data_IF_181765240431
#
_entry.id   IF_181765240431
#
_cell.length_a   1.000
_cell.length_b   1.000
_cell.length_c   1.000
_cell.angle_alpha   90.00
_cell.angle_beta   90.00
_cell.angle_gamma   90.00
#
_symmetry.space_group_name_H-M   'P 1'
#
loop_
_entity.id
_entity.type
_entity.pdbx_description
1 polymer ?
#
# COMPACT_ATOMS: atom_id res chain seq x y z
N UNK A 1 -14.36 -41.41 5.93
CA UNK A 1 -15.22 -40.30 5.03
C UNK A 1 -16.19 -40.60 6.23
N UNK A 2 -16.55 -38.94 7.22
CA UNK A 2 -17.30 -39.00 8.21
C UNK A 2 -18.60 -39.09 7.43
N UNK A 3 -19.82 -39.23 7.93
CA UNK A 3 -21.14 -39.35 7.10
C UNK A 3 -21.89 -37.98 7.64
N UNK A 4 -22.53 -37.38 6.92
CA UNK A 4 -23.21 -35.94 6.66
C UNK A 4 -24.41 -35.45 7.70
N UNK A 5 -24.66 -36.94 8.19
CA UNK A 5 -25.92 -37.25 9.45
C UNK A 5 -25.04 -36.88 10.47
N UNK A 6 -24.00 -37.24 10.89
CA UNK A 6 -23.13 -37.20 11.65
C UNK A 6 -22.48 -35.55 11.97
N UNK A 7 -21.95 -34.77 10.92
CA UNK A 7 -21.56 -33.77 11.44
C UNK A 7 -22.65 -32.34 11.65
N UNK A 8 -23.78 -33.17 11.13
CA UNK A 8 -25.14 -32.30 11.37
C UNK A 8 -25.10 -32.45 12.83
N UNK A 9 -25.39 -33.88 13.42
CA UNK A 9 -25.79 -34.07 15.03
C UNK A 9 -24.34 -33.69 15.96
N UNK A 10 -23.66 -33.73 15.75
CA UNK A 10 -22.41 -32.41 15.94
C UNK A 10 -22.42 -30.89 16.11
N UNK A 11 -23.22 -30.51 15.44
CA UNK A 11 -23.37 -29.20 15.13
C UNK A 11 -22.11 -28.91 14.59
N UNK A 12 -21.52 -29.25 13.73
CA UNK A 12 -19.85 -29.00 13.10
C UNK A 12 -19.99 -27.54 12.57
N UNK A 13 -20.96 -26.70 11.70
CA UNK A 13 -21.16 -26.40 11.37
C UNK A 13 -21.36 -24.95 11.73
N UNK A 14 -21.85 -25.44 13.19
CA UNK A 14 -21.69 -23.63 14.59
C UNK A 14 -19.89 -23.86 14.89
N UNK A 15 -19.48 -24.90 14.85
CA UNK A 15 -17.96 -24.68 15.28
C UNK A 15 -16.80 -24.08 14.19
N UNK A 16 -17.24 -24.74 12.88
CA UNK A 16 -16.43 -23.51 11.83
C UNK A 16 -16.96 -22.70 11.57
N UNK A 17 -17.92 -21.92 11.83
CA UNK A 17 -18.46 -20.84 11.69
C UNK A 17 -18.00 -19.82 12.95
N UNK A 18 -17.63 -20.60 14.41
CA UNK A 18 -17.08 -19.76 15.08
C UNK A 18 -15.66 -20.02 15.13
N UNK A 19 -15.12 -20.84 14.95
CA UNK A 19 -13.60 -20.37 14.26
C UNK A 19 -13.91 -19.43 13.19
N UNK A 20 -14.53 -19.58 12.17
CA UNK A 20 -13.87 -18.68 11.16
C UNK A 20 -14.23 -16.83 11.54
N UNK A 21 -15.00 -16.39 12.62
CA UNK A 21 -15.39 -15.72 13.36
C UNK A 21 -13.69 -14.61 14.13
N UNK A 22 -12.93 -15.69 14.44
CA UNK A 22 -11.68 -15.68 15.08
C UNK A 22 -10.28 -15.67 14.33
N UNK A 23 -10.75 -16.26 12.82
CA UNK A 23 -10.08 -16.18 12.01
C UNK A 23 -9.21 -14.44 12.03
N UNK A 24 -7.92 -14.34 11.78
CA UNK A 24 -7.53 -12.68 11.65
C UNK A 24 -7.28 -12.29 10.10
N UNK A 25 -7.16 -13.37 9.22
CA UNK A 25 -7.29 -12.65 7.61
C UNK A 25 -8.98 -13.49 6.85
N UNK A 26 -9.03 -13.15 5.42
CA UNK A 26 -10.26 -13.64 4.77
C UNK A 26 -10.30 -14.90 4.81
N UNK A 27 -8.49 -15.71 3.90
CA UNK A 27 -8.37 -16.97 3.34
C UNK A 27 -8.32 -17.72 4.92
N UNK A 28 -8.03 -17.24 6.34
CA UNK A 28 -8.36 -18.18 6.88
C UNK A 28 -9.12 -18.52 7.50
N UNK A 29 -10.48 -17.09 7.41
CA UNK A 29 -11.86 -17.50 7.97
C UNK A 29 -12.66 -18.66 7.05
N UNK A 30 -11.91 -18.33 5.59
CA UNK A 30 -12.34 -19.18 4.60
C UNK A 30 -11.90 -20.82 4.61
N UNK A 31 -10.68 -20.54 5.18
CA UNK A 31 -9.90 -22.12 5.29
C UNK A 31 -11.29 -22.85 6.30
N UNK A 32 -11.46 -22.16 8.00
CA UNK A 32 -11.71 -22.21 8.71
C UNK A 32 -13.47 -22.97 8.61
N UNK A 33 -14.15 -22.82 7.74
CA UNK A 33 -15.54 -23.03 7.13
C UNK A 33 -15.44 -24.46 6.16
N UNK A 34 -14.15 -24.54 5.75
CA UNK A 34 -13.48 -26.41 5.28
C UNK A 34 -13.59 -27.33 6.10
N UNK A 35 -12.99 -26.46 7.36
CA UNK A 35 -12.21 -27.74 7.97
C UNK A 35 -13.41 -28.99 8.16
N UNK A 36 -12.89 -29.90 8.38
CA UNK A 36 -13.26 -31.28 8.80
C UNK A 36 -12.96 -32.16 10.22
N UNK A 37 -13.86 -32.46 10.81
CA UNK A 37 -13.20 -33.70 11.55
C UNK A 37 -12.14 -34.87 10.78
N UNK A 38 -11.03 -35.32 11.28
CA UNK A 38 -10.71 -36.14 10.88
C UNK A 38 -11.33 -37.45 11.67
N UNK A 39 -11.03 -38.89 10.62
CA UNK A 39 -11.84 -40.18 11.42
C UNK A 39 -10.61 -40.34 11.51
N UNK A 40 -9.08 -40.47 10.90
CA UNK A 40 -7.90 -41.55 11.47
C UNK A 40 -7.53 -40.50 12.67
N UNK A 41 -7.12 -41.63 13.76
CA UNK A 41 -6.06 -41.32 15.18
C UNK A 41 -4.74 -40.56 14.38
N UNK A 42 -4.29 -41.07 13.76
CA UNK A 42 -2.74 -40.28 13.44
C UNK A 42 -3.08 -38.84 13.29
N UNK A 43 -3.98 -38.85 11.93
CA UNK A 43 -3.64 -37.14 11.65
C UNK A 43 -4.27 -36.63 12.91
N UNK A 44 -5.76 -36.95 13.15
CA UNK A 44 -6.23 -36.31 13.99
C UNK A 44 -4.98 -35.68 15.35
N UNK A 45 -4.22 -36.36 15.55
CA UNK A 45 -2.99 -36.41 16.78
C UNK A 45 -1.59 -35.22 16.33
N UNK A 46 -1.68 -35.61 14.92
CA UNK A 46 -1.06 -34.86 14.35
C UNK A 46 -1.87 -33.11 14.11
N UNK A 47 -3.31 -33.07 14.17
CA UNK A 47 -3.59 -31.37 13.74
C UNK A 47 -3.65 -30.87 15.38
N UNK A 48 -3.93 -31.88 16.54
CA UNK A 48 -4.01 -31.56 17.47
C UNK A 48 -2.87 -30.95 17.92
N UNK A 49 -1.46 -31.35 17.54
CA UNK A 49 0.07 -31.48 17.95
C UNK A 49 0.36 -29.91 16.96
N UNK A 50 -0.14 -29.81 16.12
CA UNK A 50 0.50 -28.12 15.45
C UNK A 50 -0.39 -27.34 16.14
N UNK A 51 -1.59 -27.78 17.02
CA UNK A 51 -2.61 -26.69 17.21
C UNK A 51 -2.00 -26.53 18.48
N UNK A 52 -1.87 -27.02 19.79
CA UNK A 52 -1.00 -27.30 20.40
C UNK A 52 0.15 -26.19 20.56
N UNK A 53 1.11 -26.39 19.68
CA UNK A 53 2.41 -25.81 19.16
C UNK A 53 1.49 -24.53 18.51
N UNK A 54 0.33 -23.71 18.43
CA UNK A 54 0.22 -22.75 18.16
C UNK A 54 -0.27 -21.53 19.16
N UNK A 55 -0.77 -22.74 19.47
CA UNK A 55 -1.33 -21.95 21.52
C UNK A 55 -0.07 -21.80 22.22
N UNK A 56 0.87 -22.57 22.23
CA UNK A 56 2.08 -22.30 23.07
C UNK A 56 2.56 -21.17 22.86
N UNK A 57 3.25 -20.83 21.10
CA UNK A 57 3.69 -19.55 20.86
C UNK A 57 2.48 -18.12 20.84
N UNK A 58 1.57 -18.47 21.03
CA UNK A 58 0.55 -17.36 21.18
C UNK A 58 1.06 -17.05 23.09
N UNK A 59 0.85 -18.18 23.99
CA UNK A 59 0.83 -17.49 25.82
C UNK A 59 2.27 -17.67 25.13
N UNK A 60 3.31 -17.87 24.59
CA UNK A 60 4.54 -17.22 24.74
C UNK A 60 4.80 -15.66 24.60
N UNK A 61 3.52 -15.37 24.07
CA UNK A 61 3.81 -13.16 24.10
C UNK A 61 4.43 -13.46 22.88
N UNK A 62 4.47 -14.23 22.14
CA UNK A 62 5.06 -13.72 20.42
C UNK A 62 3.91 -13.20 19.68
N UNK A 63 4.15 -12.39 19.31
CA UNK A 63 3.48 -11.97 17.98
C UNK A 63 3.62 -12.17 16.58
N UNK A 64 2.73 -13.26 16.36
CA UNK A 64 2.44 -13.97 14.73
C UNK A 64 2.52 -13.17 14.19
N UNK A 65 2.86 -12.13 13.14
CA UNK A 65 2.36 -11.46 12.35
C UNK A 65 1.47 -11.66 11.33
N UNK A 66 0.19 -11.91 11.78
CA UNK A 66 -0.84 -12.38 10.76
C UNK A 66 -1.63 -11.60 10.00
N UNK A 67 -1.67 -10.14 10.95
CA UNK A 67 -2.45 -8.93 10.05
C UNK A 67 -3.45 -8.78 9.51
N UNK A 68 -4.01 -7.83 8.57
CA UNK A 68 -5.15 -8.12 7.91
C UNK A 68 -4.38 -8.67 6.12
N UNK A 69 -4.72 -9.26 6.44
CA UNK A 69 -3.66 -10.36 5.11
C UNK A 69 -4.74 -10.33 4.07
N UNK A 70 -4.87 -9.52 2.95
CA UNK A 70 -5.82 -9.69 1.92
C UNK A 70 -5.63 -10.76 1.07
N UNK A 71 -5.86 -11.60 0.10
CA UNK A 71 -5.88 -12.73 -0.65
C UNK A 71 -4.92 -12.16 -1.88
N UNK A 72 -3.80 -12.45 -2.21
CA UNK A 72 -3.41 -12.19 -3.06
C UNK A 72 -3.46 -13.14 -4.51
N UNK A 73 -4.00 -13.81 -4.16
CA UNK A 73 -4.76 -14.88 -5.55
C UNK A 73 -5.34 -13.90 -6.94
N UNK A 74 -6.13 -12.64 -6.81
CA UNK A 74 -6.20 -12.19 -7.44
C UNK A 74 -5.08 -11.52 -8.62
N UNK A 75 -4.55 -10.80 -7.67
CA UNK A 75 -2.97 -10.25 -7.95
C UNK A 75 -2.43 -11.55 -8.98
N UNK A 76 -1.90 -12.34 -8.35
CA UNK A 76 -1.14 -13.25 -9.02
C UNK A 76 -1.56 -13.91 -10.33
N UNK A 77 -3.18 -13.82 -10.34
CA UNK A 77 -3.41 -14.67 -11.45
C UNK A 77 -3.63 -13.37 -12.98
N UNK A 78 -3.51 -12.23 -12.04
CA UNK A 78 -2.91 -11.47 -13.55
C UNK A 78 -2.05 -10.76 -14.02
N UNK A 79 -0.72 -11.15 -12.98
CA UNK A 79 0.49 -11.46 -13.46
C UNK A 79 0.98 -12.16 -14.12
N UNK A 80 0.07 -13.79 -13.97
CA UNK A 80 0.24 -14.90 -14.40
C UNK A 80 0.20 -14.82 -16.44
N UNK A 81 -0.85 -13.70 -16.50
CA UNK A 81 -1.49 -13.31 -18.08
C UNK A 81 -0.33 -11.99 -18.01
N UNK A 82 0.37 -11.88 -17.71
CA UNK A 82 1.65 -10.71 -17.97
C UNK A 82 0.68 -9.31 -17.47
N UNK A 83 -0.61 -8.86 -17.24
CA UNK A 83 -1.28 -7.82 -16.93
C UNK A 83 -0.47 -6.82 -15.55
N UNK A 84 -0.75 -5.41 -16.52
CA UNK A 84 0.42 -4.29 -15.36
C UNK A 84 -0.48 -4.35 -14.28
N UNK A 85 0.28 -3.95 -13.25
CA UNK A 85 -0.43 -3.87 -12.21
C UNK A 85 -0.12 -2.37 -11.45
N UNK A 86 -1.45 -2.01 -11.31
CA UNK A 86 -1.51 -0.28 -10.81
C UNK A 86 -0.62 -0.45 -9.26
N UNK A 87 -0.41 0.70 -8.83
CA UNK A 87 0.39 1.03 -7.56
C UNK A 87 -0.42 0.84 -6.36
N UNK A 88 -1.54 0.93 -6.18
CA UNK A 88 -2.33 0.19 -5.27
C UNK A 88 -2.33 -1.31 -5.07
N UNK A 89 -2.22 -1.87 -5.92
CA UNK A 89 -1.94 -3.34 -6.55
C UNK A 89 -0.81 -3.91 -5.89
N UNK A 90 0.75 -2.97 -6.57
CA UNK A 90 2.00 -3.14 -5.91
C UNK A 90 1.80 -3.26 -4.46
N UNK A 91 1.08 -1.93 -4.08
CA UNK A 91 1.44 -1.95 -2.65
C UNK A 91 0.53 -2.88 -1.87
N UNK A 92 -0.14 -3.49 -2.16
CA UNK A 92 -0.71 -4.36 -1.75
C UNK A 92 -0.10 -5.83 -1.24
N UNK A 93 0.51 -6.30 -2.56
CA UNK A 93 1.96 -7.11 -2.65
C UNK A 93 3.04 -7.05 -1.74
N UNK A 94 3.68 -5.70 -1.78
CA UNK A 94 4.32 -5.76 -1.16
C UNK A 94 4.09 -5.75 0.53
N UNK A 95 2.70 -5.35 0.98
CA UNK A 95 1.72 -5.84 2.54
C UNK A 95 2.16 -7.49 2.75
N UNK A 96 1.59 -7.76 1.37
CA UNK A 96 1.26 -9.82 1.69
C UNK A 96 3.21 -10.08 2.29
N UNK A 97 4.05 -9.76 0.96
CA UNK A 97 5.40 -10.06 1.17
C UNK A 97 5.98 -9.61 2.52
N UNK A 98 5.89 -8.50 2.76
CA UNK A 98 6.59 -8.08 4.29
C UNK A 98 5.78 -8.85 5.22
N UNK A 99 4.44 -9.78 5.29
CA UNK A 99 3.57 -10.63 6.43
C UNK A 99 4.44 -11.92 6.45
N UNK A 100 4.42 -12.60 4.94
CA UNK A 100 5.47 -13.20 4.49
C UNK A 100 6.89 -13.72 5.35
N UNK A 101 7.44 -12.50 4.88
CA UNK A 101 8.53 -12.63 5.79
C UNK A 101 8.79 -12.15 6.63
N UNK A 102 7.86 -12.10 7.35
CA UNK A 102 8.29 -11.60 8.80
C UNK A 102 7.59 -12.78 10.05
N UNK A 103 6.26 -13.15 9.37
CA UNK A 103 5.92 -14.90 9.94
C UNK A 103 6.94 -15.80 9.74
N UNK A 104 7.76 -15.90 8.52
CA UNK A 104 8.67 -16.49 8.32
C UNK A 104 9.98 -16.51 9.19
N UNK A 105 10.43 -15.51 9.70
CA UNK A 105 11.16 -14.90 10.39
C UNK A 105 10.95 -15.02 11.86
N UNK A 106 10.06 -14.90 12.24
CA UNK A 106 8.81 -15.38 13.74
C UNK A 106 9.08 -16.95 13.86
N UNK A 107 8.35 -17.75 12.72
CA UNK A 107 8.28 -19.17 13.37
C UNK A 107 10.05 -19.76 13.32
N UNK A 108 10.72 -19.10 12.38
CA UNK A 108 12.29 -19.95 12.93
C UNK A 108 13.02 -19.64 13.94
N UNK A 109 12.64 -17.91 14.86
CA UNK A 109 13.31 -18.54 16.03
C UNK A 109 12.26 -19.35 16.98
N UNK A 110 11.20 -19.71 16.58
CA UNK A 110 10.50 -20.40 17.48
C UNK A 110 10.78 -22.06 16.89
N UNK A 111 11.45 -22.57 15.78
CA UNK A 111 11.24 -23.34 15.36
C UNK A 111 11.53 -25.01 16.58
N UNK A 112 12.34 -24.24 17.33
CA UNK A 112 12.45 -25.72 18.68
C UNK A 112 11.30 -25.91 19.56
N UNK A 113 10.41 -24.65 19.74
CA UNK A 113 9.60 -24.65 20.63
C UNK A 113 8.00 -25.50 19.20
N UNK A 114 7.60 -24.90 18.02
CA UNK A 114 6.77 -25.11 17.38
C UNK A 114 7.84 -25.73 16.36
N UNK A 115 7.88 -26.92 16.00
CA UNK A 115 8.73 -27.48 14.77
C UNK A 115 8.04 -27.62 13.71
N UNK A 116 6.40 -27.92 13.94
CA UNK A 116 5.47 -28.06 12.54
C UNK A 116 5.21 -26.49 11.94
N UNK A 117 4.78 -25.31 13.12
CA UNK A 117 4.85 -24.69 12.40
C UNK A 117 5.64 -23.68 11.70
N UNK A 118 6.98 -24.06 12.04
CA UNK A 118 8.73 -23.62 10.84
C UNK A 118 8.26 -24.51 9.80
N UNK A 119 7.52 -25.64 9.75
CA UNK A 119 7.72 -26.93 8.32
C UNK A 119 6.72 -25.93 7.45
N UNK A 120 5.71 -25.47 8.14
CA UNK A 120 4.72 -24.17 7.22
C UNK A 120 5.01 -23.08 6.59
N UNK A 121 6.01 -22.72 7.74
CA UNK A 121 6.48 -21.16 7.45
C UNK A 121 8.46 -21.54 6.68
N UNK A 122 8.71 -22.35 6.49
CA UNK A 122 9.70 -22.29 5.85
C UNK A 122 9.39 -22.14 4.15
N UNK A 123 8.60 -22.54 3.91
CA UNK A 123 8.03 -23.24 2.23
C UNK A 123 7.50 -20.98 1.89
N UNK A 124 7.26 -20.66 2.72
CA UNK A 124 7.05 -18.54 2.94
C UNK A 124 7.99 -18.46 2.06
N UNK A 125 8.00 -17.46 0.46
CA UNK A 125 9.14 -16.90 0.38
C UNK A 125 9.06 -15.55 0.41
N UNK A 126 10.76 -15.07 1.29
CA UNK A 126 10.88 -13.45 1.31
C UNK A 126 11.13 -12.95 -0.27
N UNK A 127 11.02 -12.40 -0.54
CA UNK A 127 11.66 -11.40 -1.83
C UNK A 127 11.37 -10.03 -1.31
N UNK A 128 12.40 -9.89 -0.62
CA UNK A 128 13.28 -8.31 -0.02
C UNK A 128 13.74 -7.25 -0.97
N UNK A 129 14.10 -7.92 -1.93
CA UNK A 129 14.41 -7.22 -2.90
C UNK A 129 13.56 -6.81 -3.73
N UNK A 130 12.38 -7.13 -4.02
CA UNK A 130 11.05 -7.14 -4.71
C UNK A 130 10.06 -5.53 -3.66
N UNK A 131 10.35 -6.27 -2.47
CA UNK A 131 9.48 -4.84 -1.14
C UNK A 131 10.75 -3.60 -1.36
N UNK A 132 11.41 -3.66 -1.04
CA UNK A 132 12.40 -2.76 -1.53
C UNK A 132 12.15 -2.00 -2.83
N UNK A 133 12.34 -2.55 -3.67
CA UNK A 133 11.97 -1.93 -5.22
C UNK A 133 10.32 -1.13 -5.04
N UNK A 134 9.52 -1.92 -4.31
CA UNK A 134 8.00 -1.42 -4.68
C UNK A 134 8.14 -0.11 -3.47
N UNK A 135 8.95 -0.09 -2.54
CA UNK A 135 9.13 0.89 -1.51
C UNK A 135 9.44 2.04 -1.81
N UNK A 136 10.61 1.82 -3.07
CA UNK A 136 11.58 2.92 -3.49
C UNK A 136 10.58 3.72 -4.81
N UNK A 137 9.42 2.77 -5.14
CA UNK A 137 9.23 3.63 -6.14
C UNK A 137 7.57 4.32 -5.98
N UNK A 138 6.88 3.93 -4.74
CA UNK A 138 5.50 4.42 -4.84
C UNK A 138 5.67 5.35 -2.58
N UNK A 139 5.03 6.34 -2.55
CA UNK A 139 4.64 6.40 -1.54
C UNK A 139 3.84 5.82 -0.74
N UNK A 140 3.53 5.80 0.64
CA UNK A 140 2.29 5.23 1.36
C UNK A 140 0.90 5.64 0.50
N UNK A 141 0.55 6.85 -0.22
CA UNK A 141 -0.86 7.03 -0.79
C UNK A 141 -0.42 6.30 -1.92
N UNK A 142 0.86 5.74 -2.45
CA UNK A 142 0.34 5.15 -4.18
C UNK A 142 0.80 6.32 -4.67
N UNK A 143 1.05 7.47 -4.85
CA UNK A 143 1.55 7.87 -5.86
C UNK A 143 3.36 7.95 -6.12
N UNK A 144 4.13 7.93 -7.46
CA UNK A 144 5.45 7.94 -7.74
C UNK A 144 6.02 8.71 -7.12
N UNK A 145 7.15 8.11 -6.48
CA UNK A 145 7.95 8.52 -5.36
C UNK A 145 9.63 9.68 -6.31
N UNK A 146 9.38 10.73 -6.08
CA UNK A 146 10.29 11.80 -6.54
C UNK A 146 11.92 11.19 -6.53
N UNK A 147 12.35 9.81 -5.25
CA UNK A 147 13.01 9.21 -5.57
C UNK A 147 13.10 7.85 -6.29
N UNK A 148 12.03 7.53 -7.27
CA UNK A 148 11.61 6.53 -8.02
C UNK A 148 12.39 6.01 -8.90
N UNK A 149 12.96 7.09 -9.88
CA UNK A 149 14.44 6.91 -10.59
C UNK A 149 15.12 8.51 -10.50
N UNK A 150 16.72 8.53 -10.56
CA UNK A 150 17.57 9.68 -10.72
C UNK A 150 17.03 10.39 -11.84
N UNK A 151 16.34 10.13 -13.10
CA UNK A 151 15.33 11.24 -13.95
C UNK A 151 14.42 11.75 -13.36
N UNK A 152 13.52 11.16 -12.20
CA UNK A 152 12.72 11.80 -12.29
C UNK A 152 12.71 12.57 -11.00
N UNK A 153 13.86 12.36 -10.28
CA UNK A 153 14.31 13.29 -9.22
C UNK A 153 14.99 15.08 -9.61
N UNK A 154 15.80 14.14 -11.09
CA UNK A 154 16.37 15.28 -11.79
C UNK A 154 15.18 16.10 -12.40
N UNK A 155 14.30 16.23 -13.10
CA UNK A 155 13.19 16.63 -14.09
C UNK A 155 12.21 17.70 -12.53
N UNK A 156 11.97 16.58 -11.36
CA UNK A 156 11.10 17.24 -10.38
C UNK A 156 11.80 18.39 -9.74
N UNK A 157 13.13 18.35 -9.60
CA UNK A 157 14.41 19.61 -8.93
C UNK A 157 13.73 20.36 -9.85
N UNK A 158 14.27 20.48 -11.44
CA UNK A 158 14.28 21.47 -12.37
C UNK A 158 12.89 22.24 -12.51
N UNK A 159 12.03 21.53 -11.87
CA UNK A 159 10.35 21.92 -12.15
C UNK A 159 10.00 22.57 -11.14
N UNK A 160 10.60 22.79 -9.92
CA UNK A 160 10.64 23.34 -8.63
C UNK A 160 11.59 24.55 -8.71
N UNK A 161 12.70 24.07 -9.46
CA UNK A 161 13.80 25.34 -9.26
C UNK A 161 13.02 26.70 -10.77
N UNK A 162 12.43 26.09 -11.31
CA UNK A 162 11.81 27.18 -12.44
C UNK A 162 10.99 27.48 -12.10
N UNK A 163 9.52 26.83 -11.14
CA UNK A 163 8.73 27.56 -10.48
C UNK A 163 9.24 28.50 -9.38
N UNK A 164 10.21 28.45 -8.32
CA UNK A 164 10.33 29.42 -7.84
C UNK A 164 10.62 30.36 -8.77
N UNK A 165 12.04 30.37 -9.80
CA UNK A 165 12.29 31.32 -10.38
C UNK A 165 10.95 32.61 -10.65
N UNK A 166 9.92 31.29 -11.05
CA UNK A 166 9.27 32.56 -12.15
C UNK A 166 8.12 32.79 -10.89
N UNK A 167 7.69 32.45 -9.95
CA UNK A 167 7.77 33.38 -8.96
C UNK A 167 7.97 34.65 -7.96
N UNK A 168 9.50 34.21 -7.89
CA UNK A 168 10.46 35.44 -7.89
C UNK A 168 10.38 36.68 -8.78
N UNK A 169 10.36 36.38 -9.71
CA UNK A 169 10.25 37.40 -11.05
C UNK A 169 8.83 37.69 -10.66
N UNK A 170 7.50 36.99 -10.53
CA UNK A 170 6.89 37.85 -10.28
C UNK A 170 6.31 38.60 -9.11
N UNK A 171 7.18 38.11 -8.15
CA UNK A 171 7.50 39.18 -6.79
C UNK A 171 8.25 40.24 -6.67
N UNK A 172 9.39 40.17 -7.71
CA UNK A 172 10.17 41.42 -7.70
C UNK A 172 9.54 42.77 -9.01
N UNK A 173 7.98 41.86 -9.98
CA UNK A 173 7.74 43.01 -10.51
C UNK A 173 6.15 43.51 -9.63
N UNK A 174 6.09 42.58 -8.74
CA UNK A 174 4.94 43.36 -7.87
C UNK A 174 5.02 44.56 -7.01
N UNK A 175 6.55 44.10 -6.43
CA UNK A 175 6.96 44.95 -5.76
C UNK A 175 7.78 45.94 -6.08
N UNK A 176 8.09 45.99 -7.79
CA UNK A 176 8.86 47.16 -8.04
C UNK A 176 7.91 48.56 -8.12
N UNK A 177 8.63 49.34 -7.50
CA UNK A 177 7.95 50.68 -7.11
C UNK A 177 7.53 51.48 -8.77
N UNK A 178 7.97 51.06 -9.54
CA UNK A 178 8.23 51.69 -10.79
C UNK A 178 6.81 51.15 -11.79
N UNK A 179 6.66 50.14 -11.17
CA UNK A 179 5.01 49.01 -11.71
C UNK A 179 4.02 49.36 -10.54
N UNK A 180 4.15 49.38 -9.59
CA UNK A 180 3.17 49.73 -8.59
C UNK A 180 1.68 50.66 -8.76
N UNK A 181 1.92 51.97 -9.40
CA UNK A 181 0.52 52.71 -10.23
C UNK A 181 0.10 52.08 -11.32
N UNK A 182 1.15 51.16 -12.04
CA UNK A 182 -0.15 50.51 -13.17
C UNK A 182 -0.74 49.25 -12.70
N UNK A 183 -0.18 48.55 -11.42
CA UNK A 183 -1.03 47.25 -10.83
C UNK A 183 -2.70 47.60 -10.42
N UNK A 184 -3.38 46.65 -10.66
CA UNK A 184 -4.63 47.32 -10.46
C UNK A 184 -4.76 46.27 -9.09
N UNK A 185 -4.53 45.30 -8.82
CA UNK A 185 -4.27 44.38 -7.16
C UNK A 185 -2.51 43.93 -7.18
N UNK A 186 -2.37 43.87 -6.21
CA UNK A 186 -1.15 43.77 -5.65
C UNK A 186 -0.83 41.81 -5.19
N UNK A 187 -1.20 41.08 -6.74
CA UNK A 187 -1.17 39.54 -6.17
C UNK A 187 -0.75 39.26 -7.72
N UNK A 188 -0.53 38.20 -7.68
CA UNK A 188 -0.46 37.13 -9.76
C UNK A 188 -1.41 36.08 -9.32
N UNK A 189 -1.83 35.74 -10.63
CA UNK A 189 -3.07 34.94 -10.84
C UNK A 189 -2.56 33.54 -11.51
N UNK A 190 -3.50 32.62 -12.16
CA UNK A 190 -3.37 31.77 -13.32
C UNK A 190 -4.10 32.29 -13.98
N UNK A 191 -4.46 31.80 -15.45
CA UNK A 191 -5.34 32.18 -16.39
C UNK A 191 -4.64 31.43 -17.87
N UNK A 192 -5.43 30.23 -18.27
CA UNK A 192 -5.24 29.42 -19.48
C UNK A 192 -3.81 28.80 -19.17
N UNK A 193 -3.55 28.38 -17.59
CA UNK A 193 -2.13 27.81 -17.66
C UNK A 193 -1.41 28.81 -17.47
N UNK A 194 -0.80 29.81 -17.77
CA UNK A 194 -0.12 30.84 -17.30
C UNK A 194 -0.08 31.99 -16.12
N UNK A 195 0.97 32.28 -15.61
CA UNK A 195 0.78 33.62 -14.45
C UNK A 195 1.27 34.96 -15.46
N UNK A 196 -0.58 35.38 -14.86
CA UNK A 196 -0.59 37.09 -15.17
C UNK A 196 -0.88 37.69 -13.74
N UNK A 197 -0.56 38.80 -13.99
CA UNK A 197 -0.12 39.88 -13.20
C UNK A 197 -1.72 40.81 -13.78
N UNK A 198 -2.44 41.11 -12.85
CA UNK A 198 -3.37 42.34 -12.80
C UNK A 198 -3.33 43.98 -13.39
N UNK A 199 -3.24 44.17 -14.46
CA UNK A 199 -3.06 45.73 -15.29
C UNK A 199 -4.13 46.56 -15.09
N UNK A 200 -4.04 47.79 -14.38
CA UNK A 200 -5.06 48.85 -14.89
C UNK A 200 -5.51 48.76 -16.69
N UNK A 201 -6.71 49.04 -16.69
CA UNK A 201 -6.61 49.09 -18.40
C UNK A 201 -6.40 50.64 -18.73
N UNK A 202 -6.51 51.68 -18.31
CA UNK A 202 -5.49 52.69 -18.47
C UNK A 202 -3.89 52.73 -19.03
N UNK A 203 -3.57 51.59 -18.29
CA UNK A 203 -1.91 51.25 -18.46
C UNK A 203 -1.60 50.60 -18.89
N UNK A 204 -2.56 49.40 -19.88
CA UNK A 204 -2.03 48.73 -20.62
C UNK A 204 -0.74 48.55 -21.70
N UNK A 205 -0.69 49.95 -22.25
CA UNK A 205 0.05 50.17 -23.32
C UNK A 205 1.47 50.41 -22.14
N UNK A 206 1.51 50.90 -21.17
CA UNK A 206 3.11 51.04 -20.38
C UNK A 206 3.64 50.14 -19.99
N UNK A 207 3.38 48.87 -19.64
CA UNK A 207 3.52 47.63 -18.84
C UNK A 207 3.96 47.03 -20.10
N UNK A 208 5.55 46.27 -20.38
CA UNK A 208 5.61 45.42 -21.51
C UNK A 208 5.35 43.95 -21.24
N UNK A 209 4.08 43.59 -21.98
CA UNK A 209 3.78 42.34 -21.85
C UNK A 209 2.86 41.89 -22.67
N UNK A 210 2.17 40.60 -22.50
CA UNK A 210 1.09 40.45 -23.78
C UNK A 210 0.14 39.80 -23.17
N UNK A 211 -0.96 40.58 -23.41
CA UNK A 211 -2.55 40.64 -22.75
C UNK A 211 -3.22 39.23 -22.87
N UNK A 212 -3.09 39.06 -21.70
CA UNK A 212 -4.13 37.18 -22.06
C UNK A 212 -5.61 36.87 -21.69
N UNK A 213 -5.90 37.97 -20.95
CA UNK A 213 -7.10 37.99 -20.74
C UNK A 213 -7.80 39.31 -19.86
N UNK A 214 -8.73 39.97 -20.55
CA UNK A 214 -9.46 41.37 -20.34
C UNK A 214 -10.74 41.09 -19.07
N UNK A 215 -11.10 41.18 -17.55
CA UNK A 215 -11.83 41.32 -17.46
C UNK A 215 -12.67 42.40 -17.78
N UNK A 216 -14.05 42.55 -18.06
CA UNK A 216 -14.91 43.47 -18.51
C UNK A 216 -15.49 44.19 -17.63
#
# INVERSE_FOLDING_TARGET
MIPQKTLKDLEWDHVQRRLSELALSEPGSEYCLRVLPDAGLLEAELMLNETEQAKRVIESGTDIPTGELEDPTPIIKRLGVQAPLSAPELLKLKSFLEICRRTRNTLQRKRNTAPMLWELARELVALRDLERRIESCFTATGEVADSASPELTRLRAEERQLHSTIVNKLNEILNSPMYRDLLQEDFFTIRNGRYVVPIKIEHRGRFPGIVHDMSS
#
